data_IF_656633506781
#
_entry.id   IF_656633506781
#
_cell.length_a   1.000
_cell.length_b   1.000
_cell.length_c   1.000
_cell.angle_alpha   90.00
_cell.angle_beta   90.00
_cell.angle_gamma   90.00
#
_symmetry.space_group_name_H-M   'P 1'
#
loop_
_entity.id
_entity.type
_entity.pdbx_description
1 polymer ?
#
# COMPACT_ATOMS: atom_id res chain seq x y z
N UNK A 1 2.30 2.08 -31.61
CA UNK A 1 1.30 2.44 -30.30
C UNK A 1 1.89 1.95 -28.53
N UNK A 2 1.56 3.38 -27.88
CA UNK A 2 1.79 3.82 -26.53
C UNK A 2 1.19 2.88 -25.44
N UNK A 3 1.47 1.71 -25.67
CA UNK A 3 1.54 0.88 -24.66
C UNK A 3 1.06 0.66 -23.11
N UNK A 4 0.56 0.87 -22.36
CA UNK A 4 0.68 1.15 -20.67
C UNK A 4 0.52 -0.65 -20.05
N UNK A 5 1.79 -0.75 -19.57
CA UNK A 5 2.43 -1.80 -19.08
C UNK A 5 1.48 -2.22 -17.89
N UNK A 6 1.13 -1.61 -16.82
CA UNK A 6 0.24 -1.90 -16.03
C UNK A 6 -1.13 -2.23 -16.34
N UNK A 7 -1.87 -1.69 -17.20
CA UNK A 7 -3.22 -1.52 -17.50
C UNK A 7 -3.74 -2.55 -18.64
N UNK A 8 -2.97 -2.38 -19.72
CA UNK A 8 -3.00 -3.24 -21.17
C UNK A 8 -2.89 -4.54 -21.09
N UNK A 9 -4.05 -5.53 -22.02
CA UNK A 9 -3.58 -6.66 -22.43
C UNK A 9 -2.60 -6.31 -23.43
N UNK A 10 -2.03 -7.30 -22.95
CA UNK A 10 -0.16 -7.62 -24.27
C UNK A 10 0.35 -8.93 -23.60
N UNK A 11 0.88 -9.82 -24.92
CA UNK A 11 1.15 -10.53 -25.39
C UNK A 11 2.80 -10.37 -26.12
N UNK A 12 3.91 -10.31 -25.38
CA UNK A 12 5.05 -10.09 -25.91
C UNK A 12 5.54 -10.72 -26.69
N UNK A 13 5.94 -10.11 -27.28
CA UNK A 13 6.81 -10.74 -29.18
C UNK A 13 8.33 -11.13 -28.94
N UNK A 14 8.76 -12.62 -28.71
CA UNK A 14 9.67 -13.00 -28.41
C UNK A 14 10.92 -12.76 -29.59
N UNK A 15 10.61 -12.27 -30.55
CA UNK A 15 11.86 -12.00 -31.31
C UNK A 15 12.12 -10.40 -31.00
N UNK A 16 11.64 -9.47 -30.49
CA UNK A 16 11.42 -8.54 -30.06
C UNK A 16 12.60 -8.46 -28.82
N UNK A 17 12.00 -9.10 -27.48
CA UNK A 17 12.52 -9.79 -26.78
C UNK A 17 13.88 -10.27 -26.72
N UNK A 18 14.10 -10.82 -27.65
CA UNK A 18 15.83 -11.46 -27.94
C UNK A 18 16.33 -10.63 -28.97
N UNK A 19 16.03 -9.51 -29.44
CA UNK A 19 16.84 -8.54 -30.32
C UNK A 19 16.99 -7.82 -29.23
N UNK A 20 16.10 -7.40 -28.19
CA UNK A 20 16.25 -6.41 -26.90
C UNK A 20 17.37 -7.35 -25.69
N UNK A 21 18.10 -8.27 -25.70
CA UNK A 21 19.05 -9.21 -24.89
C UNK A 21 17.96 -9.64 -23.52
N UNK A 22 16.78 -9.85 -23.72
CA UNK A 22 16.08 -10.18 -22.18
C UNK A 22 15.90 -11.41 -22.07
N UNK A 23 16.59 -12.16 -21.37
CA UNK A 23 16.00 -13.53 -21.15
C UNK A 23 14.66 -14.11 -21.09
N UNK A 24 13.95 -15.00 -21.47
CA UNK A 24 13.31 -15.39 -21.62
C UNK A 24 13.13 -17.21 -20.86
N UNK A 25 12.52 -17.44 -19.44
CA UNK A 25 12.56 -18.75 -19.66
C UNK A 25 11.11 -19.36 -19.92
N UNK A 26 10.81 -20.44 -20.71
CA UNK A 26 9.85 -21.23 -21.60
C UNK A 26 10.01 -22.26 -20.83
N UNK A 27 8.87 -22.88 -19.85
CA UNK A 27 8.96 -24.44 -19.53
C UNK A 27 7.27 -24.83 -20.04
N UNK A 28 6.93 -25.96 -19.49
CA UNK A 28 5.75 -26.52 -19.66
C UNK A 28 5.25 -27.20 -18.31
N UNK A 29 3.84 -26.84 -17.56
CA UNK A 29 3.60 -27.35 -16.45
C UNK A 29 2.71 -28.44 -16.54
N UNK A 30 2.74 -29.62 -15.68
CA UNK A 30 2.27 -30.61 -15.78
C UNK A 30 1.04 -31.21 -14.89
N UNK A 31 0.20 -31.73 -15.16
CA UNK A 31 -0.69 -32.00 -13.94
C UNK A 31 -0.26 -32.43 -12.74
N UNK A 32 -0.54 -31.24 -11.64
CA UNK A 32 0.06 -31.92 -10.31
C UNK A 32 1.78 -30.67 -10.31
N UNK A 33 2.39 -30.02 -10.95
CA UNK A 33 2.92 -29.26 -10.87
C UNK A 33 2.67 -28.11 -10.24
N UNK A 34 3.64 -27.55 -9.44
CA UNK A 34 3.57 -26.25 -8.51
C UNK A 34 4.75 -25.25 -9.01
N UNK A 35 3.95 -24.17 -9.58
CA UNK A 35 4.53 -22.99 -10.22
C UNK A 35 5.13 -22.05 -8.74
N UNK A 36 5.93 -21.91 -8.76
CA UNK A 36 6.38 -20.45 -7.93
C UNK A 36 7.01 -19.06 -8.31
N UNK A 37 6.18 -18.25 -8.47
CA UNK A 37 6.79 -17.06 -9.47
C UNK A 37 7.02 -15.82 -8.10
N UNK A 38 8.82 -16.12 -8.46
CA UNK A 38 9.21 -15.16 -7.43
C UNK A 38 8.67 -13.72 -7.62
N UNK A 39 9.07 -12.70 -6.54
CA UNK A 39 9.04 -10.98 -6.55
C UNK A 39 9.22 -10.35 -7.65
N UNK A 40 8.27 -9.63 -8.17
CA UNK A 40 8.73 -9.03 -9.44
C UNK A 40 8.64 -9.95 -11.07
N UNK A 41 8.52 -10.69 -10.69
CA UNK A 41 8.52 -11.64 -11.95
C UNK A 41 7.53 -11.74 -13.17
N UNK A 42 7.98 -10.70 -14.13
CA UNK A 42 7.11 -10.78 -15.42
C UNK A 42 7.16 -12.06 -15.86
N UNK A 43 5.34 -12.32 -16.40
CA UNK A 43 4.77 -13.50 -16.97
C UNK A 43 3.63 -13.13 -17.68
N UNK A 44 3.58 -14.66 -18.59
CA UNK A 44 2.46 -14.50 -19.40
C UNK A 44 2.17 -16.14 -19.70
N UNK A 45 1.26 -16.98 -19.48
CA UNK A 45 0.60 -18.33 -19.40
C UNK A 45 -0.33 -18.30 -20.92
N UNK A 46 -0.28 -19.89 -21.35
CA UNK A 46 -1.26 -19.89 -22.44
C UNK A 46 -1.71 -21.73 -21.76
N UNK A 47 -2.97 -21.94 -22.23
CA UNK A 47 -3.51 -23.17 -22.20
C UNK A 47 -3.44 -23.81 -23.11
N UNK A 48 -2.62 -25.12 -23.40
CA UNK A 48 -1.94 -26.52 -24.45
C UNK A 48 -3.32 -27.03 -24.44
N UNK A 49 -4.45 -27.44 -23.56
CA UNK A 49 -5.02 -28.30 -23.30
C UNK A 49 -6.17 -27.54 -22.71
N UNK A 50 -7.42 -28.44 -22.77
CA UNK A 50 -8.30 -28.27 -21.73
C UNK A 50 -8.04 -28.66 -19.85
N UNK A 51 -7.50 -27.61 -19.74
CA UNK A 51 -6.96 -27.56 -18.08
C UNK A 51 -8.13 -26.64 -17.10
N UNK A 52 -8.05 -26.78 -15.83
CA UNK A 52 -8.09 -26.17 -14.85
C UNK A 52 -6.72 -25.51 -13.70
N UNK A 53 -6.63 -24.51 -13.14
CA UNK A 53 -5.65 -24.00 -12.25
C UNK A 53 -6.59 -23.62 -11.18
N UNK A 54 -5.43 -23.62 -9.75
CA UNK A 54 -6.26 -22.83 -9.05
C UNK A 54 -4.45 -22.05 -8.55
N UNK A 55 -4.58 -20.63 -7.92
CA UNK A 55 -3.46 -19.15 -7.50
C UNK A 55 -3.67 -18.93 -6.43
N UNK A 56 -2.85 -18.35 -5.80
CA UNK A 56 -3.08 -17.54 -5.03
C UNK A 56 -1.53 -16.79 -5.24
N UNK A 57 -1.67 -15.50 -3.99
CA UNK A 57 -0.29 -14.88 -3.46
C UNK A 57 0.00 -15.33 -2.51
N UNK A 58 1.36 -15.20 -2.16
CA UNK A 58 2.16 -15.32 -0.85
C UNK A 58 3.29 -14.27 -0.69
N UNK A 59 3.52 -13.54 0.35
CA UNK A 59 4.43 -12.82 0.71
C UNK A 59 5.73 -13.02 1.79
N UNK A 60 6.43 -14.22 1.23
CA UNK A 60 7.69 -14.71 2.10
C UNK A 60 8.17 -13.37 2.89
N UNK A 61 8.34 -13.17 4.25
CA UNK A 61 9.05 -12.50 5.31
C UNK A 61 10.47 -12.23 4.99
N UNK A 62 10.62 -11.87 4.05
CA UNK A 62 12.31 -11.02 3.50
C UNK A 62 12.18 -9.80 2.86
N UNK A 63 13.63 -9.11 3.28
CA UNK A 63 13.80 -7.57 3.14
C UNK A 63 13.56 -7.69 1.65
N UNK A 64 13.63 -8.53 -0.07
CA UNK A 64 13.28 -8.75 -1.23
C UNK A 64 11.82 -8.75 -1.55
N UNK A 65 11.39 -9.36 -0.61
CA UNK A 65 10.25 -9.60 -0.82
C UNK A 65 8.85 -7.95 -0.36
N UNK A 66 9.89 -7.29 0.95
CA UNK A 66 9.67 -6.66 1.17
C UNK A 66 9.71 -4.94 0.36
N UNK A 67 11.30 -5.13 0.12
CA UNK A 67 11.50 -3.65 -0.76
C UNK A 67 10.53 -3.48 -2.24
N UNK A 68 10.64 -4.61 -2.51
CA UNK A 68 9.73 -5.00 -4.13
C UNK A 68 8.34 -4.70 -3.72
N UNK A 69 7.80 -4.83 -3.44
CA UNK A 69 6.23 -4.90 -2.79
C UNK A 69 6.10 -3.05 -2.42
N UNK A 70 6.70 -2.17 -1.61
CA UNK A 70 7.19 -0.91 -1.07
C UNK A 70 7.25 0.01 -2.36
N UNK A 71 8.82 -0.28 -3.42
CA UNK A 71 8.81 -0.26 -4.35
C UNK A 71 7.53 0.13 -5.83
N UNK A 72 6.74 -1.36 -5.81
CA UNK A 72 6.24 -1.02 -6.48
C UNK A 72 4.60 -0.62 -6.24
N UNK A 73 4.63 -0.21 -4.59
CA UNK A 73 3.36 0.68 -4.04
C UNK A 73 3.67 1.88 -4.32
N UNK A 74 4.88 2.64 -4.28
CA UNK A 74 5.27 3.93 -4.82
C UNK A 74 5.32 4.35 -6.20
N UNK A 75 5.95 3.43 -7.02
CA UNK A 75 5.50 3.59 -8.65
C UNK A 75 4.13 3.53 -9.35
N UNK A 76 3.33 2.69 -8.32
CA UNK A 76 1.75 2.77 -8.56
C UNK A 76 1.38 3.86 -8.19
N UNK A 77 1.30 4.72 -6.53
CA UNK A 77 0.75 5.88 -6.89
C UNK A 77 1.35 7.08 -7.53
N UNK A 78 2.33 7.01 -8.08
CA UNK A 78 2.96 8.11 -9.12
C UNK A 78 1.98 8.09 -10.25
N UNK A 79 2.52 6.59 -10.71
CA UNK A 79 1.15 6.38 -12.04
C UNK A 79 -0.04 6.30 -11.81
N UNK A 80 -0.76 6.78 -11.11
CA UNK A 80 -2.33 6.72 -10.33
C UNK A 80 -2.84 5.46 -10.33
N UNK A 81 -1.92 4.18 -10.50
CA UNK A 81 -2.80 2.79 -10.26
C UNK A 81 -2.94 2.33 -8.81
N UNK A 82 -3.90 1.84 -8.80
CA UNK A 82 -4.61 1.04 -7.53
C UNK A 82 -3.46 -0.02 -7.02
N UNK A 83 -3.26 0.22 -6.08
CA UNK A 83 -2.53 -0.74 -4.98
C UNK A 83 -3.40 -1.75 -4.59
N UNK A 84 -3.48 -2.87 -5.24
CA UNK A 84 -4.11 -4.25 -3.94
C UNK A 84 -3.93 -4.62 -2.91
N UNK A 85 -2.53 -4.55 -2.34
CA UNK A 85 -1.92 -4.31 -1.40
C UNK A 85 -2.14 -3.14 -0.42
N UNK A 86 -2.61 -2.86 0.68
CA UNK A 86 -2.20 -1.79 1.62
C UNK A 86 -1.08 -2.01 2.26
N UNK A 87 0.27 -1.20 1.66
CA UNK A 87 0.91 -1.31 2.33
C UNK A 87 1.46 -0.79 3.96
N UNK A 88 0.78 0.80 3.87
CA UNK A 88 0.69 1.27 4.75
C UNK A 88 -0.08 0.51 6.29
N UNK A 89 -1.01 0.03 6.05
CA UNK A 89 -1.89 -0.80 6.94
C UNK A 89 -1.39 -2.17 7.37
N UNK A 90 -0.41 -2.88 6.22
CA UNK A 90 0.18 -4.02 6.33
C UNK A 90 1.39 -3.70 7.24
N UNK A 91 2.10 -2.68 7.23
CA UNK A 91 3.52 -1.92 8.45
C UNK A 91 2.89 -1.92 8.99
N UNK A 92 2.04 -0.87 9.67
CA UNK A 92 1.50 -1.28 11.22
C UNK A 92 0.80 -2.49 11.70
N UNK A 93 0.33 -3.54 11.21
CA UNK A 93 0.15 -4.75 11.20
C UNK A 93 1.39 -5.70 11.71
N UNK A 94 2.53 -5.40 10.76
CA UNK A 94 3.67 -5.96 10.74
C UNK A 94 4.34 -5.58 12.21
N UNK A 95 4.02 -4.37 12.33
CA UNK A 95 4.88 -3.56 13.81
C UNK A 95 4.33 -4.14 15.03
N UNK A 96 3.01 -4.50 15.15
CA UNK A 96 2.38 -4.75 16.06
C UNK A 96 2.45 -6.00 16.05
N UNK A 97 3.21 -7.47 15.20
CA UNK A 97 2.85 -8.63 15.27
C UNK A 97 3.89 -9.49 14.82
N UNK A 98 4.81 -8.57 14.50
CA UNK A 98 6.02 -9.42 13.96
C UNK A 98 7.14 -9.25 15.06
N UNK A 99 8.30 -10.26 15.32
CA UNK A 99 8.96 -10.26 15.78
C UNK A 99 10.26 -10.96 14.76
N UNK A 100 11.04 -9.90 14.07
CA UNK A 100 12.04 -10.88 13.79
C UNK A 100 13.69 -9.90 13.91
N UNK A 101 14.67 -11.41 13.68
CA UNK A 101 15.73 -10.99 13.60
C UNK A 101 16.76 -10.47 12.26
N UNK A 102 16.30 -10.23 11.62
CA UNK A 102 16.15 -10.12 10.05
C UNK A 102 16.46 -8.73 10.01
N UNK A 103 17.80 -7.75 10.46
CA UNK A 103 18.30 -6.30 10.46
C UNK A 103 17.29 -5.78 9.51
N UNK A 104 17.94 -6.36 7.90
CA UNK A 104 17.53 -5.48 7.24
C UNK A 104 15.86 -5.30 7.11
N UNK A 105 15.27 -6.12 6.57
CA UNK A 105 14.06 -6.53 6.56
C UNK A 105 13.12 -5.64 8.26
N UNK A 106 13.60 -5.86 9.21
CA UNK A 106 12.89 -4.32 9.99
C UNK A 106 13.63 -2.88 9.90
N UNK A 107 14.74 -2.85 9.42
CA UNK A 107 15.15 -1.13 8.81
C UNK A 107 14.32 -0.87 7.68
N UNK A 108 13.89 -2.01 6.77
CA UNK A 108 12.91 -1.22 5.71
C UNK A 108 11.66 -1.19 6.03
N UNK A 109 10.79 -2.09 7.04
CA UNK A 109 9.81 -1.38 7.91
C UNK A 109 9.47 -0.39 8.71
N UNK A 110 10.80 -0.56 9.61
CA UNK A 110 10.89 0.92 9.93
C UNK A 110 10.91 2.12 9.70
N UNK A 111 11.71 2.13 8.21
CA UNK A 111 11.49 3.33 7.73
C UNK A 111 10.41 3.84 7.04
N UNK A 112 9.40 2.75 6.90
CA UNK A 112 8.20 2.78 5.72
C UNK A 112 6.94 3.36 6.78
N UNK A 113 7.67 2.92 8.27
CA UNK A 113 6.56 2.99 9.34
C UNK A 113 7.12 4.92 10.28
N UNK A 114 8.51 5.38 9.82
CA UNK A 114 8.68 6.56 10.13
C UNK A 114 8.17 7.63 8.85
N UNK A 115 8.08 6.94 7.40
CA UNK A 115 7.43 7.66 6.44
C UNK A 115 5.75 8.04 6.33
N UNK A 116 5.14 7.32 7.02
CA UNK A 116 3.96 7.06 7.77
C UNK A 116 3.22 7.67 8.72
N UNK A 117 4.80 7.93 9.93
CA UNK A 117 3.89 8.38 10.93
C UNK A 117 4.30 9.75 10.57
N UNK A 118 5.50 10.54 10.08
CA UNK A 118 5.86 11.74 9.27
C UNK A 118 4.37 12.45 8.98
N UNK A 119 3.95 11.44 7.74
CA UNK A 119 2.80 11.98 6.94
C UNK A 119 1.70 12.06 7.81
N UNK A 120 1.35 11.10 8.94
CA UNK A 120 0.26 11.32 9.91
C UNK A 120 0.21 12.79 10.48
N UNK A 121 1.77 12.88 10.66
CA UNK A 121 1.42 14.46 11.53
C UNK A 121 1.66 15.68 11.13
N UNK A 122 1.95 15.67 9.84
CA UNK A 122 1.89 16.68 8.66
C UNK A 122 0.65 16.94 8.04
N UNK A 123 -0.19 15.65 8.18
CA UNK A 123 -1.36 16.11 8.11
C UNK A 123 -2.63 16.36 9.00
N UNK A 124 -2.28 16.00 10.46
CA UNK A 124 -3.21 16.63 11.48
C UNK A 124 -2.64 18.27 12.37
N UNK A 125 -1.34 18.28 11.76
CA UNK A 125 -0.67 20.00 12.25
C UNK A 125 -1.53 20.68 11.02
N UNK A 126 -1.55 20.54 9.84
CA UNK A 126 -2.30 21.33 8.82
C UNK A 126 -4.09 21.29 9.09
N UNK A 127 -4.41 20.16 9.60
CA UNK A 127 -6.05 20.48 9.65
C UNK A 127 -6.18 20.98 11.23
N UNK A 128 -5.34 21.41 12.22
CA UNK A 128 -4.97 22.19 12.95
C UNK A 128 -4.81 23.90 13.16
N UNK A 129 -3.96 23.14 11.81
CA UNK A 129 -3.64 25.21 11.22
C UNK A 129 -5.20 25.62 11.03
N UNK A 130 -5.62 24.85 10.26
CA UNK A 130 -6.91 25.68 9.61
C UNK A 130 -8.40 25.74 10.48
N UNK A 131 -8.26 25.21 11.21
CA UNK A 131 -9.05 25.41 12.60
C UNK A 131 -8.99 26.51 12.87
N UNK A 132 -7.69 26.71 13.75
CA UNK A 132 -6.66 27.45 14.31
C UNK A 132 -7.15 29.18 13.47
N UNK A 133 -7.29 29.24 12.11
CA UNK A 133 -7.33 30.58 11.66
C UNK A 133 -9.11 30.64 11.54
N UNK A 134 -9.71 30.47 12.42
CA UNK A 134 -11.03 30.50 12.22
C UNK A 134 -12.18 30.62 11.32
N UNK A 135 -11.25 29.58 10.55
CA UNK A 135 -12.31 29.24 9.22
C UNK A 135 -12.77 28.19 9.62
N UNK A 136 -14.34 28.24 10.05
CA UNK A 136 -15.07 27.10 10.45
C UNK A 136 -14.86 26.62 11.93
N UNK A 137 -16.15 26.13 12.91
CA UNK A 137 -15.54 26.11 13.95
C UNK A 137 -15.88 23.98 14.38
N UNK A 138 -15.58 23.90 13.11
CA UNK A 138 -16.31 22.39 13.25
C UNK A 138 -14.87 21.61 12.86
N UNK A 139 -13.77 22.04 12.43
CA UNK A 139 -12.67 21.54 12.25
C UNK A 139 -11.47 20.58 13.22
N UNK A 140 -12.52 19.95 14.10
CA UNK A 140 -11.72 19.39 14.65
C UNK A 140 -11.15 17.87 14.03
N UNK A 141 -10.75 17.09 14.55
CA UNK A 141 -9.57 15.08 13.96
C UNK A 141 -10.81 15.39 14.60
N UNK A 142 -11.64 14.14 14.38
CA UNK A 142 -12.89 13.25 15.19
C UNK A 142 -12.14 12.02 15.63
N UNK A 143 -12.37 11.42 16.80
CA UNK A 143 -11.72 10.31 16.52
C UNK A 143 -12.82 8.89 15.94
N UNK A 144 -12.40 7.91 15.35
CA UNK A 144 -12.96 6.51 14.68
C UNK A 144 -12.15 5.23 14.94
N UNK A 145 -12.31 4.58 15.92
CA UNK A 145 -11.71 3.81 16.66
C UNK A 145 -12.02 2.45 16.39
N UNK A 146 -11.78 1.57 15.88
CA UNK A 146 -11.72 -0.28 15.34
C UNK A 146 -12.29 0.29 14.17
N UNK A 147 -11.38 0.42 13.06
CA UNK A 147 -11.52 0.59 11.89
C UNK A 147 -9.75 0.03 11.53
N UNK A 148 -10.04 -1.45 11.25
CA UNK A 148 -8.58 -2.22 10.95
C UNK A 148 -8.78 -3.11 9.29
N UNK A 149 -9.42 -2.13 8.60
CA UNK A 149 -9.63 -2.92 7.26
C UNK A 149 -8.71 -1.88 6.38
N UNK A 150 -8.82 -1.66 4.84
CA UNK A 150 -8.05 -1.27 3.92
C UNK A 150 -9.12 0.13 3.54
N UNK A 151 -8.85 1.39 3.56
CA UNK A 151 -9.24 2.39 3.10
C UNK A 151 -8.42 2.86 2.01
N UNK A 152 -9.27 3.93 0.61
CA UNK A 152 -8.83 4.35 -0.60
C UNK A 152 -9.60 5.24 -0.63
N UNK A 153 -8.80 6.25 -1.13
CA UNK A 153 -9.45 7.73 -1.67
C UNK A 153 -10.16 7.07 -2.98
N UNK A 154 -11.39 7.72 -2.94
CA UNK A 154 -12.35 7.38 -3.53
C UNK A 154 -11.94 8.67 -5.76
N UNK A 155 -10.80 9.23 -5.23
CA UNK A 155 -10.59 10.28 -6.35
C UNK A 155 -9.13 9.41 -7.25
N UNK A 156 -8.90 9.27 -6.39
CA UNK A 156 -6.85 8.54 -6.88
C UNK A 156 -6.64 7.14 -6.64
N UNK A 157 -7.73 6.79 -5.53
CA UNK A 157 -7.30 5.44 -5.28
C UNK A 157 -5.91 4.86 -4.23
N UNK A 158 -5.44 5.72 -3.98
CA UNK A 158 -4.22 5.99 -2.89
C UNK A 158 -4.82 5.45 -1.65
N UNK A 159 -4.39 4.45 -0.94
CA UNK A 159 -4.68 4.35 0.39
C UNK A 159 -4.67 5.12 1.49
N UNK A 160 -5.48 5.34 2.15
CA UNK A 160 -5.85 6.02 3.26
C UNK A 160 -5.45 5.66 4.54
N UNK A 161 -4.21 5.96 5.49
CA UNK A 161 -4.21 5.61 6.40
C UNK A 161 -4.20 6.85 7.67
N UNK A 162 -4.86 6.27 8.80
CA UNK A 162 -5.16 6.71 9.94
C UNK A 162 -5.79 8.40 9.94
N UNK A 163 -5.51 9.31 9.02
CA UNK A 163 -6.88 10.45 9.37
C UNK A 163 -6.96 10.45 7.52
N UNK A 164 -8.73 10.40 7.83
CA UNK A 164 -9.03 10.18 6.41
C UNK A 164 -10.03 11.68 6.24
N UNK A 165 -10.40 12.20 5.62
CA UNK A 165 -11.54 12.87 4.53
C UNK A 165 -12.56 12.51 4.59
N UNK A 166 -13.92 12.50 4.73
CA UNK A 166 -15.33 11.89 4.58
C UNK A 166 -16.27 13.05 3.69
N UNK A 167 -16.16 13.17 2.26
CA UNK A 167 -17.48 14.20 2.13
C UNK A 167 -18.72 13.42 1.68
N UNK A 168 -20.08 13.97 2.57
CA UNK A 168 -21.24 13.42 2.18
C UNK A 168 -21.43 13.30 0.15
N UNK A 169 -21.95 12.10 0.47
CA UNK A 169 -22.19 11.84 -0.98
C UNK A 169 -24.01 11.73 -1.51
N UNK A 170 -24.68 12.23 -2.49
CA UNK A 170 -25.98 11.85 -2.88
C UNK A 170 -26.22 10.54 -2.74
N UNK A 171 -25.51 9.69 -3.17
CA UNK A 171 -25.33 8.80 -2.44
C UNK A 171 -25.05 7.46 -1.45
N UNK A 172 -25.93 6.71 -0.77
CA UNK A 172 -25.84 6.48 0.75
C UNK A 172 -24.74 6.42 1.22
N UNK A 173 -23.32 5.88 0.72
CA UNK A 173 -22.18 5.76 1.36
C UNK A 173 -21.71 7.46 1.23
N UNK A 174 -20.29 7.59 2.22
CA UNK A 174 -19.76 8.77 2.30
C UNK A 174 -18.02 8.15 1.31
N UNK A 175 -17.78 9.07 0.88
CA UNK A 175 -16.72 9.20 -0.19
C UNK A 175 -15.67 9.53 0.51
N UNK A 176 -14.28 8.70 0.89
CA UNK A 176 -13.15 8.67 1.70
C UNK A 176 -12.19 9.09 0.68
N UNK A 177 -11.80 9.98 1.14
CA UNK A 177 -10.39 11.00 0.52
C UNK A 177 -9.32 10.76 1.16
N UNK A 178 -7.65 10.89 0.49
CA UNK A 178 -6.78 11.61 0.98
C UNK A 178 -6.77 12.75 1.22
N UNK A 179 -5.52 13.43 2.24
CA UNK A 179 -5.80 14.73 2.27
C UNK A 179 -5.14 16.00 0.77
N UNK A 180 -4.45 14.81 -0.19
CA UNK A 180 -4.26 15.90 -1.08
C UNK A 180 -5.57 16.07 -2.45
N UNK A 181 -6.65 14.89 -2.05
CA UNK A 181 -7.45 15.29 -2.51
C UNK A 181 -8.70 15.45 -2.20
N UNK A 182 -8.80 15.88 -0.67
CA UNK A 182 -9.81 16.61 -0.03
C UNK A 182 -9.28 18.25 -0.22
N UNK A 183 -7.76 18.80 0.11
CA UNK A 183 -7.57 20.04 0.20
C UNK A 183 -7.55 20.55 -1.71
N UNK A 184 -7.52 19.62 -2.40
CA UNK A 184 -7.46 19.63 -4.35
C UNK A 184 -9.36 20.10 -4.02
N UNK A 185 -10.17 19.80 -3.56
CA UNK A 185 -11.32 19.84 -3.93
C UNK A 185 -12.03 20.86 -3.51
N UNK A 186 -11.57 21.00 -1.61
CA UNK A 186 -11.75 22.51 -0.64
C UNK A 186 -10.87 22.59 -0.02
N UNK A 187 -9.82 23.30 -0.57
CA UNK A 187 -8.54 24.00 -0.19
C UNK A 187 -8.96 24.26 1.46
N UNK A 188 -9.84 24.77 2.26
CA UNK A 188 -10.59 24.85 3.62
C UNK A 188 -10.38 23.28 3.99
N UNK A 189 -11.46 22.64 3.44
CA UNK A 189 -11.93 21.33 3.84
C UNK A 189 -13.46 21.61 5.08
N UNK A 190 -13.73 22.53 4.48
CA UNK A 190 -15.56 22.79 5.03
C UNK A 190 -16.39 21.73 4.90
N UNK A 191 -16.20 21.26 3.47
CA UNK A 191 -17.39 20.00 2.83
C UNK A 191 -16.52 19.06 3.23
N UNK A 192 -15.39 19.14 4.57
CA UNK A 192 -15.31 17.40 4.63
C UNK A 192 -15.81 17.18 5.87
N UNK A 193 -15.84 16.31 6.60
CA UNK A 193 -15.49 15.58 8.38
C UNK A 193 -14.19 14.83 8.25
N UNK A 194 -13.24 15.36 9.17
CA UNK A 194 -11.86 15.08 9.46
C UNK A 194 -12.15 13.87 10.33
N UNK A 195 -11.63 12.96 10.16
CA UNK A 195 -11.73 11.58 10.95
C UNK A 195 -10.04 10.57 10.99
N UNK A 196 -10.24 10.07 12.48
CA UNK A 196 -8.91 9.22 12.68
C UNK A 196 -8.99 8.21 13.12
N UNK A 197 -8.58 7.55 13.37
CA UNK A 197 -8.82 6.11 13.56
C UNK A 197 -8.03 5.38 14.52
N UNK A 198 -6.77 5.85 14.81
CA UNK A 198 -5.77 5.54 15.80
C UNK A 198 -4.92 7.04 16.55
N UNK A 199 -5.02 6.80 17.94
CA UNK A 199 -4.57 7.94 18.61
C UNK A 199 -3.02 7.90 17.87
N UNK A 200 -2.12 8.56 18.27
CA UNK A 200 -0.78 9.49 17.69
C UNK A 200 0.18 8.68 19.17
N UNK A 201 -0.51 8.39 20.28
CA UNK A 201 0.03 7.70 21.28
C UNK A 201 0.41 6.14 20.93
N UNK A 202 -0.92 5.38 20.33
CA UNK A 202 -0.98 4.37 20.09
C UNK A 202 0.62 3.53 18.76
N UNK A 203 0.26 4.74 17.85
CA UNK A 203 1.22 4.68 16.87
C UNK A 203 2.65 5.17 17.02
N UNK A 204 3.13 6.07 18.24
CA UNK A 204 4.20 6.19 18.75
C UNK A 204 4.67 4.71 19.28
N UNK A 205 4.00 4.49 19.91
CA UNK A 205 4.32 3.43 20.99
C UNK A 205 4.34 2.23 19.85
N UNK A 206 3.60 1.57 18.87
CA UNK A 206 4.19 0.58 18.02
C UNK A 206 5.21 0.80 17.21
N UNK A 207 5.18 2.17 16.80
CA UNK A 207 6.50 1.77 16.60
C UNK A 207 8.00 2.15 16.98
N UNK A 208 8.04 2.57 18.31
CA UNK A 208 9.01 2.58 19.47
C UNK A 208 9.24 0.62 19.74
N UNK A 209 8.40 0.01 20.01
CA UNK A 209 8.57 -1.13 20.50
C UNK A 209 8.52 -1.88 19.21
N UNK A 210 8.80 -1.71 17.79
CA UNK A 210 8.93 -2.55 16.78
C UNK A 210 10.64 -2.21 16.77
N UNK A 211 11.17 -3.10 17.44
CA UNK A 211 12.64 -3.66 17.64
C UNK A 211 12.96 -4.76 17.68
N UNK A 212 13.99 -5.02 16.52
CA UNK A 212 14.68 -6.04 16.70
C UNK A 212 14.99 -7.26 17.81
N UNK A 213 14.21 -8.46 17.06
CA UNK A 213 14.30 -9.59 18.03
C UNK A 213 15.52 -9.74 18.16
N UNK A 214 16.35 -10.03 19.45
CA UNK A 214 17.65 -10.64 19.88
C UNK A 214 17.52 -11.96 20.21
N UNK A 215 16.69 -12.68 20.68
CA UNK A 215 16.51 -14.00 20.99
C UNK A 215 15.94 -14.92 19.45
N UNK A 216 16.02 -14.15 18.50
CA UNK A 216 15.90 -15.48 16.87
C UNK A 216 17.02 -15.51 16.52
N UNK A 217 17.61 -16.72 16.62
CA UNK A 217 19.55 -16.48 15.31
C UNK A 217 18.34 -16.45 14.35
N UNK A 218 19.04 -15.69 13.06
CA UNK A 218 18.30 -15.54 11.72
C UNK A 218 18.38 -16.86 11.33
N UNK A 219 16.83 -17.05 10.41
CA UNK A 219 16.56 -18.14 9.77
C UNK A 219 17.23 -17.69 8.50
N UNK A 220 17.95 -18.95 8.36
CA UNK A 220 18.95 -19.15 6.91
C UNK A 220 17.77 -19.08 6.09
#
# INVERSE_FOLDING_TARGET
RDLKFLEDSWWPDLETLKENNIPVTRFEQLPGDLVFLNIGCVHWVQARSVCNNIAWNVGPLTVEQFDAAAERYEYNKIHKYPSVVPMKLLCWNLAKRLRTSDLKLHHSIKIALAKCLVQNFRIALRVEELSGQGIGDDKAIFPMSGINIPLYCFKCNEEVFNILFIRASPHRNPNTHCFGCAISLDPHLKDFKCLQTHENTDLINWFDDFVVDSSQSPRR
#
